data_IF_105929915768
#
_entry.id   IF_105929915768
#
_cell.length_a   1.000
_cell.length_b   1.000
_cell.length_c   1.000
_cell.angle_alpha   90.00
_cell.angle_beta   90.00
_cell.angle_gamma   90.00
#
_symmetry.space_group_name_H-M   'P 1'
#
loop_
_entity.id
_entity.type
_entity.pdbx_description
1 polymer ?
#
# COMPACT_ATOMS: atom_id res chain seq x y z
N UNK A 1 7.06 8.64 -18.21
CA UNK A 1 7.43 8.86 -16.40
C UNK A 1 5.79 9.21 -16.45
N UNK A 2 5.34 8.20 -16.04
CA UNK A 2 3.69 7.74 -15.60
C UNK A 2 4.16 7.63 -14.15
N UNK A 3 3.63 9.14 -13.33
CA UNK A 3 3.83 9.34 -12.02
C UNK A 3 2.13 8.70 -11.45
N UNK A 4 2.22 7.76 -11.39
CA UNK A 4 1.16 6.90 -10.48
C UNK A 4 1.07 7.43 -9.29
N UNK A 5 0.24 8.72 -9.00
CA UNK A 5 -0.05 9.14 -7.85
C UNK A 5 -0.79 8.04 -6.63
N UNK A 6 -1.78 6.93 -8.07
CA UNK A 6 -2.42 6.55 -7.11
C UNK A 6 -1.49 5.12 -6.34
N UNK A 7 -0.16 5.03 -6.22
CA UNK A 7 0.47 4.07 -5.51
C UNK A 7 1.12 5.13 -3.82
N UNK A 8 1.49 6.70 -4.65
CA UNK A 8 1.34 7.12 -3.03
C UNK A 8 0.10 6.88 -2.24
N UNK A 9 -1.11 7.33 -3.06
CA UNK A 9 -2.83 7.39 -1.93
C UNK A 9 -3.10 6.07 -1.62
N UNK A 10 -1.99 5.03 -2.17
CA UNK A 10 -2.16 3.75 -1.25
C UNK A 10 -1.48 3.69 -0.49
N UNK A 11 -0.16 4.33 -0.42
CA UNK A 11 0.72 4.34 1.05
C UNK A 11 0.19 5.06 1.63
N UNK A 12 -0.78 6.21 1.87
CA UNK A 12 -1.11 6.79 2.49
C UNK A 12 -2.21 6.47 3.25
N UNK A 13 -3.39 5.79 2.78
CA UNK A 13 -4.19 4.92 2.85
C UNK A 13 -3.66 3.78 4.29
N UNK A 14 -2.68 2.84 3.86
CA UNK A 14 -2.82 2.16 4.66
C UNK A 14 -1.65 2.98 5.80
N UNK A 15 -1.16 3.71 5.73
CA UNK A 15 -0.34 4.32 6.95
C UNK A 15 -1.32 5.39 7.76
N UNK A 16 -2.03 5.62 7.30
CA UNK A 16 -3.21 6.31 8.12
C UNK A 16 -4.31 5.01 8.88
N UNK A 17 -4.67 3.88 8.44
CA UNK A 17 -5.17 2.92 8.84
C UNK A 17 -4.44 2.14 9.94
N UNK A 18 -3.59 1.77 9.41
CA UNK A 18 -2.72 0.89 9.79
C UNK A 18 -2.67 -0.66 9.71
N UNK A 19 -3.64 -0.97 8.65
CA UNK A 19 -4.91 -1.99 8.25
C UNK A 19 -4.32 -2.25 6.93
N UNK A 20 -3.82 -2.84 6.29
CA UNK A 20 -4.17 -3.36 4.27
C UNK A 20 -5.78 -3.91 4.29
N UNK A 21 -6.44 -4.24 5.54
CA UNK A 21 -7.79 -4.29 4.71
C UNK A 21 -8.85 -3.36 4.71
N UNK A 22 -8.81 -2.26 6.05
CA UNK A 22 -9.30 -0.79 6.04
C UNK A 22 -9.01 -0.37 5.20
N UNK A 23 -7.90 -0.25 4.85
CA UNK A 23 -7.25 0.47 3.23
C UNK A 23 -7.55 -0.03 2.14
N UNK A 24 -7.82 -1.01 1.80
CA UNK A 24 -8.18 -1.86 0.82
C UNK A 24 -9.77 -1.42 0.54
N UNK A 25 -10.87 -1.64 1.63
CA UNK A 25 -12.01 -1.40 1.94
C UNK A 25 -12.43 0.12 1.58
N UNK A 26 -11.51 1.17 2.25
CA UNK A 26 -11.93 2.64 1.61
C UNK A 26 -11.55 3.11 0.15
N UNK A 27 -10.12 2.14 -0.39
CA UNK A 27 -9.77 2.73 -1.63
C UNK A 27 -10.70 1.81 -2.67
N UNK A 28 -11.59 0.91 -2.06
CA UNK A 28 -12.48 0.11 -3.03
C UNK A 28 -11.53 -0.90 -3.89
N UNK A 29 -10.61 -1.10 -3.45
CA UNK A 29 -9.84 -2.69 -4.03
C UNK A 29 -9.66 -3.56 -2.80
N UNK A 30 -9.21 -4.85 -3.52
CA UNK A 30 -8.89 -6.32 -3.43
C UNK A 30 -7.69 -5.80 -1.89
N UNK A 31 -7.10 -6.64 -1.03
CA UNK A 31 -6.21 -6.55 -0.10
C UNK A 31 -4.64 -6.91 -0.95
N UNK A 32 -5.10 -7.84 -1.49
CA UNK A 32 -3.73 -8.49 -2.70
C UNK A 32 -3.59 -7.35 -3.77
N UNK A 33 -4.72 -6.86 -4.23
CA UNK A 33 -3.92 -5.53 -4.86
C UNK A 33 -3.38 -4.65 -4.65
N UNK A 34 -3.72 -3.95 -3.25
CA UNK A 34 -3.59 -3.06 -2.38
C UNK A 34 -1.65 -3.60 -2.32
N UNK A 35 -1.60 -4.74 -1.80
CA UNK A 35 -0.53 -5.29 -1.25
C UNK A 35 0.61 -5.29 -2.69
N UNK A 36 0.24 -5.54 -3.69
CA UNK A 36 1.16 -5.34 -4.76
C UNK A 36 1.22 -4.01 -5.23
N UNK A 37 0.59 -2.74 -4.81
CA UNK A 37 0.61 -1.91 -5.29
C UNK A 37 1.94 -1.36 -4.48
N UNK A 38 1.54 -1.43 -3.29
CA UNK A 38 2.65 -1.03 -2.33
C UNK A 38 3.83 -1.52 -2.61
N UNK A 39 4.35 -2.84 -2.92
CA UNK A 39 5.31 -3.60 -3.28
C UNK A 39 6.30 -2.98 -4.44
N UNK A 40 5.31 -2.57 -5.45
CA UNK A 40 5.92 -1.92 -6.61
C UNK A 40 6.37 -0.90 -6.03
N UNK A 41 5.38 -0.27 -5.23
CA UNK A 41 5.82 1.31 -4.96
C UNK A 41 7.27 0.99 -3.99
N UNK A 42 7.55 -0.06 -3.30
CA UNK A 42 9.06 -0.02 -2.40
C UNK A 42 9.61 -0.40 -3.53
N UNK A 43 9.49 -0.91 -4.19
CA UNK A 43 10.45 -1.66 -5.45
C UNK A 43 11.26 -0.61 -6.27
N UNK A 44 10.37 0.17 -6.40
CA UNK A 44 10.31 1.43 -7.66
C UNK A 44 11.24 2.48 -6.65
N UNK A 45 11.11 2.61 -5.22
CA UNK A 45 11.87 3.25 -4.65
C UNK A 45 13.09 2.81 -3.93
N UNK A 46 13.56 1.26 -4.08
CA UNK A 46 14.45 0.39 -3.28
C UNK A 46 14.26 0.59 -1.95
N UNK A 47 13.40 1.36 -1.14
CA UNK A 47 13.35 0.77 0.28
C UNK A 47 12.34 0.31 0.94
N UNK A 48 11.69 -0.56 1.99
CA UNK A 48 10.91 -0.73 2.28
C UNK A 48 10.14 0.32 3.66
N UNK A 49 8.70 0.75 3.22
CA UNK A 49 8.18 1.58 3.41
C UNK A 49 6.99 0.96 4.56
N UNK A 50 7.12 -0.12 5.09
CA UNK A 50 6.24 -0.51 5.79
C UNK A 50 6.56 -1.86 6.45
N UNK A 51 6.94 -1.70 7.48
CA UNK A 51 6.99 -3.06 8.33
C UNK A 51 5.88 -3.86 9.06
N UNK A 52 5.81 -4.80 7.83
CA UNK A 52 4.87 -5.72 8.10
C UNK A 52 4.77 -6.38 9.55
N UNK A 53 4.07 -5.93 10.14
CA UNK A 53 4.01 -6.69 11.29
C UNK A 53 2.79 -7.36 10.80
N UNK A 54 2.80 -8.85 11.13
CA UNK A 54 1.99 -9.83 10.77
C UNK A 54 1.55 -10.10 12.06
N UNK A 55 0.22 -9.57 12.62
CA UNK A 55 -0.23 -10.30 13.63
C UNK A 55 -0.97 -11.27 13.37
N UNK A 56 -0.16 -12.67 13.43
CA UNK A 56 -1.14 -14.01 13.27
C UNK A 56 -1.83 -14.48 14.12
#
# INVERSE_FOLDING_TARGET
MQHNFNDLLAFVAVAREGSFTHAAAQLGVSQSALSHTIRSLEARLGIRLLTRTTRS
#
